data_IF_573006260740
#
_entry.id   IF_573006260740
#
_cell.length_a   1.000
_cell.length_b   1.000
_cell.length_c   1.000
_cell.angle_alpha   90.00
_cell.angle_beta   90.00
_cell.angle_gamma   90.00
#
_symmetry.space_group_name_H-M   'P 1'
#
loop_
_entity.id
_entity.type
_entity.pdbx_description
1 polymer ?
#
# COMPACT_ATOMS: atom_id res chain seq x y z
N UNK A 1 67.37 -14.32 -42.39
CA UNK A 1 66.96 -13.21 -41.58
C UNK A 1 65.35 -12.77 -41.53
N UNK A 2 64.60 -14.19 -40.24
CA UNK A 2 62.95 -13.72 -40.52
C UNK A 2 63.17 -12.82 -39.37
N UNK A 3 62.18 -11.92 -39.46
CA UNK A 3 61.65 -10.94 -38.52
C UNK A 3 59.99 -11.42 -38.34
N UNK A 4 59.92 -11.51 -37.02
CA UNK A 4 58.62 -11.81 -36.57
C UNK A 4 58.16 -10.57 -35.73
N UNK A 5 57.07 -10.25 -36.43
CA UNK A 5 55.92 -8.89 -35.76
C UNK A 5 55.24 -10.17 -34.66
N UNK A 6 55.42 -9.36 -33.45
CA UNK A 6 54.52 -9.74 -32.45
C UNK A 6 53.29 -8.47 -32.37
N UNK A 7 51.75 -8.75 -33.14
CA UNK A 7 50.74 -7.85 -32.80
C UNK A 7 50.26 -7.77 -31.53
N UNK A 8 50.36 -7.21 -30.58
CA UNK A 8 49.40 -7.17 -29.06
C UNK A 8 48.22 -6.54 -29.21
N UNK A 9 47.37 -7.49 -29.23
CA UNK A 9 46.05 -6.80 -28.83
C UNK A 9 45.70 -6.64 -28.09
N UNK A 10 45.40 -4.86 -27.49
CA UNK A 10 44.77 -4.21 -26.31
C UNK A 10 43.33 -4.55 -26.15
N UNK A 11 42.82 -5.55 -25.09
CA UNK A 11 41.72 -5.23 -25.03
C UNK A 11 41.76 -4.77 -23.66
N UNK A 12 40.58 -3.34 -25.07
CA UNK A 12 40.17 -2.39 -23.77
C UNK A 12 38.77 -2.96 -22.78
N UNK A 13 39.09 -3.26 -21.80
CA UNK A 13 37.91 -3.51 -20.63
C UNK A 13 36.96 -2.27 -20.20
N UNK A 14 35.93 -2.19 -20.95
CA UNK A 14 35.59 -0.92 -20.46
C UNK A 14 34.78 -1.35 -18.99
N UNK A 15 35.52 -0.21 -18.13
CA UNK A 15 34.89 -0.27 -16.67
C UNK A 15 33.82 0.19 -16.90
N UNK A 16 32.38 -0.76 -16.71
CA UNK A 16 31.23 -0.22 -17.05
C UNK A 16 31.04 0.19 -14.68
N UNK A 17 30.73 1.89 -14.96
CA UNK A 17 30.44 2.65 -13.71
C UNK A 17 28.98 1.57 -13.08
N UNK A 18 29.22 1.52 -12.05
CA UNK A 18 28.31 1.23 -11.04
C UNK A 18 27.13 2.34 -10.96
N UNK A 19 25.89 1.51 -11.18
CA UNK A 19 24.54 2.49 -11.22
C UNK A 19 24.83 2.94 -9.63
N UNK A 20 24.61 4.67 -9.95
CA UNK A 20 24.33 4.92 -8.21
C UNK A 20 23.37 4.60 -8.51
N UNK A 21 22.57 3.79 -6.53
CA UNK A 21 21.54 3.75 -6.56
C UNK A 21 21.30 5.05 -5.45
N UNK A 22 19.71 5.19 -5.95
CA UNK A 22 19.17 6.35 -5.46
C UNK A 22 19.41 6.51 -3.79
N UNK A 23 19.97 6.96 -3.27
CA UNK A 23 19.66 7.13 -1.91
C UNK A 23 18.76 7.27 -1.36
N UNK A 24 17.89 6.86 -0.86
CA UNK A 24 16.79 6.92 -0.39
C UNK A 24 16.92 7.26 1.38
N UNK A 25 17.55 8.69 1.61
CA UNK A 25 17.54 9.37 2.99
C UNK A 25 16.49 9.81 3.57
N UNK A 26 16.00 8.84 5.04
CA UNK A 26 14.88 9.40 5.46
C UNK A 26 14.46 10.42 5.31
N UNK A 27 13.37 11.24 5.49
CA UNK A 27 12.79 12.81 5.17
C UNK A 27 13.06 13.34 6.54
N UNK A 28 13.93 14.36 6.37
CA UNK A 28 14.43 15.24 8.02
C UNK A 28 13.71 15.83 8.31
N UNK A 29 12.20 15.80 8.03
CA UNK A 29 10.99 16.53 8.61
C UNK A 29 10.00 16.30 7.98
N UNK A 30 9.01 16.44 8.99
CA UNK A 30 7.26 16.26 8.51
C UNK A 30 6.83 16.59 7.10
N UNK A 31 7.63 17.93 7.12
CA UNK A 31 7.45 18.62 5.81
C UNK A 31 7.97 18.44 4.40
N UNK A 32 9.19 17.36 4.51
CA UNK A 32 9.81 16.66 3.71
C UNK A 32 8.84 15.50 3.60
N UNK A 33 8.47 14.96 4.57
CA UNK A 33 7.73 13.98 4.26
C UNK A 33 6.44 14.05 3.88
N UNK A 34 5.32 14.76 4.38
CA UNK A 34 4.40 15.28 3.81
C UNK A 34 4.35 15.56 1.89
N UNK A 35 5.58 16.25 1.98
CA UNK A 35 5.46 16.34 -0.20
C UNK A 35 5.88 15.60 -0.75
N UNK A 36 6.58 14.50 0.14
CA UNK A 36 7.10 13.01 -0.50
C UNK A 36 5.50 12.48 -1.08
N UNK A 37 4.63 12.28 0.36
CA UNK A 37 3.51 12.26 0.29
C UNK A 37 2.33 12.52 -1.03
N UNK A 38 2.40 13.81 -1.14
CA UNK A 38 1.64 14.70 -2.31
C UNK A 38 2.68 14.64 -3.44
N UNK A 39 3.66 14.16 -3.61
CA UNK A 39 4.14 14.63 -5.17
C UNK A 39 3.42 14.25 -6.24
N UNK A 40 3.03 14.81 -6.87
CA UNK A 40 2.11 14.86 -8.40
C UNK A 40 2.93 13.62 -8.81
N UNK A 41 3.80 13.53 -8.98
CA UNK A 41 4.31 12.37 -10.19
C UNK A 41 4.18 10.91 -9.34
N UNK A 42 3.57 10.94 -8.14
CA UNK A 42 3.25 9.41 -7.95
C UNK A 42 2.02 9.25 -8.24
N UNK A 43 1.26 10.13 -8.80
CA UNK A 43 0.22 9.55 -9.73
C UNK A 43 0.61 8.73 -11.13
N UNK A 44 1.40 8.75 -11.87
CA UNK A 44 2.05 8.12 -12.88
C UNK A 44 2.15 7.10 -12.74
N UNK A 45 2.97 6.22 -11.43
CA UNK A 45 3.08 4.68 -11.01
C UNK A 45 1.48 4.50 -9.57
N UNK A 46 1.21 5.27 -9.20
CA UNK A 46 0.21 4.99 -7.94
C UNK A 46 -1.02 4.69 -8.92
N UNK A 47 -1.27 5.28 -9.87
CA UNK A 47 -2.51 5.41 -10.59
C UNK A 47 -4.20 5.63 -9.98
N UNK A 48 -4.19 6.68 -9.32
CA UNK A 48 -5.19 6.30 -8.16
C UNK A 48 -6.19 6.62 -8.39
N UNK A 49 -6.72 7.20 -9.86
CA UNK A 49 -7.96 7.02 -10.40
C UNK A 49 -8.09 5.46 -11.03
N UNK A 50 -7.57 4.86 -11.70
CA UNK A 50 -7.44 3.35 -11.66
C UNK A 50 -7.72 2.37 -10.67
N UNK A 51 -6.82 3.01 -9.21
CA UNK A 51 -7.65 1.96 -8.35
C UNK A 51 -8.84 2.21 -8.05
N UNK A 52 -9.02 3.42 -7.87
CA UNK A 52 -10.69 3.83 -7.20
C UNK A 52 -11.14 3.01 -8.15
N UNK A 53 -11.28 3.02 -9.59
CA UNK A 53 -12.07 2.18 -10.26
C UNK A 53 -12.42 0.82 -10.39
N UNK A 54 -10.91 0.38 -9.87
CA UNK A 54 -11.05 -1.00 -9.68
C UNK A 54 -11.49 -1.76 -8.54
N UNK A 55 -11.45 -0.77 -7.20
CA UNK A 55 -12.57 -1.11 -6.36
C UNK A 55 -14.10 -1.42 -6.31
N UNK A 56 -14.53 -0.08 -7.71
CA UNK A 56 -15.87 -0.13 -8.04
C UNK A 56 -16.89 0.00 -6.78
N UNK A 57 -16.65 0.91 -5.70
CA UNK A 57 -17.37 1.31 -4.43
C UNK A 57 -19.07 1.72 -5.06
N UNK A 58 -19.82 0.48 -4.22
CA UNK A 58 -20.92 0.70 -4.16
C UNK A 58 -21.72 1.94 -3.51
N UNK A 59 -22.50 2.07 -3.66
CA UNK A 59 -23.96 3.44 -3.10
C UNK A 59 -24.07 3.39 -1.42
N UNK A 60 -23.57 3.96 -0.72
CA UNK A 60 -23.29 3.99 0.55
C UNK A 60 -22.13 3.12 0.89
N UNK A 61 -21.16 2.85 0.33
CA UNK A 61 -19.85 1.84 1.30
C UNK A 61 -19.20 2.61 1.96
N UNK A 62 -18.59 2.37 3.29
CA UNK A 62 -17.67 3.00 3.72
C UNK A 62 -16.49 2.34 3.57
N UNK A 63 -15.36 3.52 3.96
CA UNK A 63 -13.93 3.01 3.86
C UNK A 63 -13.02 3.12 4.50
N UNK A 64 -11.79 2.43 4.95
CA UNK A 64 -10.87 2.58 6.20
C UNK A 64 -9.95 2.80 5.12
N UNK A 65 -9.21 4.10 5.55
CA UNK A 65 -7.70 3.95 4.55
C UNK A 65 -6.63 4.26 5.50
N UNK A 66 -6.55 3.18 5.93
CA UNK A 66 -4.94 2.72 7.24
C UNK A 66 -3.79 3.07 6.77
N UNK A 67 -3.23 4.04 7.36
CA UNK A 67 -2.05 4.65 6.85
C UNK A 67 -2.03 5.97 5.96
N UNK A 68 -3.45 6.54 6.22
CA UNK A 68 -3.84 7.60 5.54
C UNK A 68 -2.79 8.40 5.19
N UNK A 69 -1.83 9.28 6.11
CA UNK A 69 -0.22 10.45 6.10
C UNK A 69 -1.21 11.79 6.06
N UNK A 70 -0.99 11.85 4.37
CA UNK A 70 -1.81 13.51 4.61
C UNK A 70 -3.23 13.39 3.63
N UNK A 71 -3.69 11.99 3.82
CA UNK A 71 -4.97 11.88 3.00
C UNK A 71 -5.39 11.71 1.31
N UNK A 72 -4.19 11.31 1.05
CA UNK A 72 -3.88 11.18 -0.55
C UNK A 72 -4.68 10.30 -1.04
N UNK A 73 -5.07 8.93 -0.51
CA UNK A 73 -6.37 8.32 -1.25
C UNK A 73 -7.56 8.81 -0.01
N UNK A 74 -7.30 9.03 0.87
CA UNK A 74 -8.88 9.35 2.01
C UNK A 74 -9.49 10.39 1.19
N UNK A 75 -8.90 11.70 0.41
CA UNK A 75 -9.71 13.06 -0.21
C UNK A 75 -10.19 12.11 -1.66
N UNK A 76 -9.62 11.12 -1.98
CA UNK A 76 -10.37 10.63 -3.20
C UNK A 76 -11.67 9.72 -3.26
N UNK A 77 -11.75 8.82 -2.15
CA UNK A 77 -12.74 7.69 -1.58
C UNK A 77 -13.53 8.52 -1.06
N UNK A 78 -13.41 9.84 -0.59
CA UNK A 78 -14.22 10.67 -0.16
C UNK A 78 -15.76 11.20 -1.19
N UNK A 79 -15.04 10.84 -2.76
CA UNK A 79 -16.20 11.50 -3.76
C UNK A 79 -16.56 10.48 -4.24
N UNK A 80 -16.45 8.91 -3.48
CA UNK A 80 -17.07 7.55 -3.73
C UNK A 80 -17.60 6.96 -2.68
N UNK A 81 -17.24 7.25 -1.45
CA UNK A 81 -17.86 6.62 -0.43
C UNK A 81 -18.95 7.47 0.37
N UNK A 82 -19.50 6.66 0.74
CA UNK A 82 -20.34 7.22 1.75
C UNK A 82 -19.82 7.76 2.96
N UNK A 83 -18.78 7.54 3.97
CA UNK A 83 -17.67 7.66 4.83
C UNK A 83 -16.45 6.75 4.63
N UNK A 84 -15.65 7.93 5.18
CA UNK A 84 -14.05 7.26 4.65
C UNK A 84 -13.38 7.86 6.49
N UNK A 85 -12.83 6.59 7.62
CA UNK A 85 -12.33 6.48 7.90
C UNK A 85 -10.66 6.61 7.75
N UNK A 86 -9.76 8.09 7.96
CA UNK A 86 -9.02 8.02 7.56
C UNK A 86 -7.53 8.01 8.58
N UNK A 87 -7.21 7.21 9.25
CA UNK A 87 -6.27 6.06 9.65
C UNK A 87 -4.99 6.40 9.92
N UNK A 88 -4.15 7.21 10.60
CA UNK A 88 -3.04 6.80 11.04
C UNK A 88 -2.55 6.89 11.93
N UNK A 89 -0.73 6.59 12.62
CA UNK A 89 -0.35 6.70 13.94
C UNK A 89 -0.04 8.01 14.13
N UNK A 90 -0.14 8.94 13.03
CA UNK A 90 0.97 10.04 13.04
C UNK A 90 -0.12 11.15 13.20
N UNK A 91 -0.33 11.79 14.54
CA UNK A 91 -1.11 12.72 14.87
C UNK A 91 -0.84 14.09 13.64
N UNK A 92 0.62 14.27 13.77
CA UNK A 92 0.91 15.52 12.78
C UNK A 92 0.45 15.30 11.16
N UNK A 93 0.52 14.64 10.81
CA UNK A 93 0.00 13.92 9.69
C UNK A 93 -1.80 13.81 9.15
N UNK A 94 -2.17 13.49 10.10
CA UNK A 94 -4.18 13.96 10.43
C UNK A 94 -4.09 15.10 10.56
N UNK A 95 -3.71 15.92 10.99
CA UNK A 95 -3.64 17.33 11.22
C UNK A 95 -3.86 17.95 9.64
N UNK A 96 -2.57 17.58 9.01
CA UNK A 96 -2.49 18.02 7.54
C UNK A 96 -3.54 17.54 6.62
N UNK A 97 -3.79 16.19 6.81
CA UNK A 97 -5.00 15.55 5.59
C UNK A 97 -6.27 16.14 6.18
N UNK A 98 -7.05 16.97 7.75
CA UNK A 98 -8.02 17.38 7.83
C UNK A 98 -8.16 19.11 7.12
N UNK A 99 -7.01 19.54 6.96
CA UNK A 99 -7.36 21.15 6.39
C UNK A 99 -7.91 21.00 5.24
N UNK A 100 -8.00 20.13 4.22
CA UNK A 100 -8.59 20.02 3.19
C UNK A 100 -9.01 18.74 2.71
N UNK A 101 -9.63 17.91 3.45
CA UNK A 101 -10.48 16.96 4.11
C UNK A 101 -12.41 16.76 3.66
N UNK A 102 -12.47 16.51 2.61
CA UNK A 102 -14.16 16.61 2.73
C UNK A 102 -15.05 16.21 3.75
N UNK A 103 -16.13 16.50 4.07
CA UNK A 103 -17.09 16.50 5.89
C UNK A 103 -17.26 14.82 6.05
N UNK A 104 -17.14 14.00 4.77
CA UNK A 104 -17.32 13.07 5.05
C UNK A 104 -16.18 11.63 5.20
N UNK A 105 -15.17 12.57 5.80
CA UNK A 105 -14.03 11.88 6.87
C UNK A 105 -14.07 12.20 7.95
N UNK A 106 -13.82 10.87 8.52
CA UNK A 106 -13.64 11.06 10.30
C UNK A 106 -11.64 10.58 10.09
N UNK A 107 -11.36 10.92 10.89
CA UNK A 107 -9.80 11.03 11.46
C UNK A 107 -9.52 9.94 12.66
N UNK A 108 -8.95 9.04 12.44
CA UNK A 108 -8.64 7.98 14.01
C UNK A 108 -7.30 8.06 14.07
N UNK A 109 -6.77 8.38 15.01
CA UNK A 109 -5.32 8.55 15.50
C UNK A 109 -5.20 7.39 15.97
N UNK A 110 -4.68 6.11 15.72
CA UNK A 110 -4.57 5.13 15.64
C UNK A 110 -3.32 4.57 16.43
N UNK A 111 -3.13 3.41 16.92
CA UNK A 111 -1.84 3.01 17.62
C UNK A 111 -0.69 2.03 16.68
N UNK A 112 0.19 1.43 16.93
CA UNK A 112 0.58 0.81 16.02
C UNK A 112 0.65 -0.94 15.92
N UNK A 113 -0.24 -1.39 16.80
CA UNK A 113 -1.29 -2.16 17.32
C UNK A 113 -2.43 -2.67 16.89
N UNK A 114 -3.11 -1.10 16.86
CA UNK A 114 -4.60 -1.43 16.66
C UNK A 114 -5.20 -0.11 15.89
N UNK A 115 -5.81 -0.26 14.80
CA UNK A 115 -6.68 0.61 13.86
C UNK A 115 -7.61 1.70 14.88
N UNK A 116 -8.03 1.03 15.76
CA UNK A 116 -9.33 1.76 16.52
C UNK A 116 -10.41 1.51 15.74
N UNK A 117 -10.55 1.12 14.72
CA UNK A 117 -11.65 1.18 13.96
C UNK A 117 -12.85 0.92 14.54
N UNK A 118 -14.22 1.12 15.06
CA UNK A 118 -15.74 0.69 15.59
C UNK A 118 -15.70 -0.70 14.93
N UNK A 119 -16.65 -1.83 15.60
CA UNK A 119 -16.68 -3.34 15.33
C UNK A 119 -17.72 -2.78 14.37
N UNK A 120 -17.70 -3.52 12.91
CA UNK A 120 -18.95 -3.43 11.94
C UNK A 120 -19.50 -2.26 11.35
N UNK A 121 -17.61 -1.14 11.01
CA UNK A 121 -18.48 -0.11 10.42
C UNK A 121 -17.61 0.11 9.44
N UNK A 122 -16.85 -1.26 8.74
CA UNK A 122 -16.48 -0.61 6.73
C UNK A 122 -16.58 -1.58 6.38
N UNK A 123 -16.63 -1.34 5.12
CA UNK A 123 -17.07 -2.24 3.93
C UNK A 123 -15.42 -2.60 3.28
N UNK A 124 -14.56 -1.80 3.29
CA UNK A 124 -13.16 -1.49 2.50
C UNK A 124 -12.39 -1.10 3.59
N UNK A 125 -11.46 -1.85 4.09
CA UNK A 125 -10.33 -1.78 4.26
C UNK A 125 -9.14 -1.23 3.33
N UNK A 126 -8.21 -0.43 3.30
CA UNK A 126 -7.39 -0.21 2.23
C UNK A 126 -5.96 0.27 2.86
N UNK A 127 -5.39 -0.91 2.10
CA UNK A 127 -3.53 -0.37 2.65
C UNK A 127 -2.84 -0.19 1.50
N UNK A 128 -2.29 1.06 1.56
CA UNK A 128 -1.29 1.33 0.39
C UNK A 128 -0.04 1.96 0.85
N UNK A 129 1.37 0.94 0.79
CA UNK A 129 2.94 1.02 1.26
C UNK A 129 2.83 1.43 2.81
N UNK A 130 1.60 0.46 3.50
CA UNK A 130 1.46 0.37 4.91
C UNK A 130 1.74 -0.85 5.90
N UNK A 131 1.32 -2.18 4.59
CA UNK A 131 1.27 -3.16 5.82
C UNK A 131 2.43 -4.06 5.87
N UNK A 132 3.88 -3.65 5.23
CA UNK A 132 5.04 -4.15 6.03
C UNK A 132 5.31 -2.94 6.83
N UNK A 133 4.96 -2.09 7.24
CA UNK A 133 5.34 -1.50 8.84
C UNK A 133 4.57 -2.15 9.81
N UNK A 134 3.53 -3.10 9.86
CA UNK A 134 2.77 -3.75 10.88
C UNK A 134 3.87 -4.91 11.60
N UNK A 135 4.48 -5.06 12.64
CA UNK A 135 5.21 -5.79 13.22
C UNK A 135 4.20 -6.82 13.49
N UNK A 136 3.14 -6.83 14.21
CA UNK A 136 2.26 -8.03 14.42
C UNK A 136 1.17 -7.97 13.62
N UNK A 137 1.46 -8.73 12.37
CA UNK A 137 0.12 -8.62 11.59
C UNK A 137 -0.88 -9.70 11.83
N UNK A 138 -0.61 -10.74 12.68
CA UNK A 138 -1.49 -11.64 12.49
C UNK A 138 -2.77 -11.01 13.77
N UNK A 139 -2.33 -10.74 15.10
CA UNK A 139 -2.97 -9.97 15.86
C UNK A 139 -3.70 -8.66 15.59
N UNK A 140 -3.00 -8.08 14.32
CA UNK A 140 -3.80 -6.69 13.44
C UNK A 140 -5.20 -6.82 12.77
N UNK A 141 -4.48 -8.26 11.64
CA UNK A 141 -6.01 -8.99 11.36
C UNK A 141 -7.06 -9.10 11.96
N UNK A 142 -6.76 -9.71 13.35
CA UNK A 142 -8.02 -10.25 13.83
C UNK A 142 -8.66 -9.02 14.31
N UNK A 143 -8.24 -7.74 14.28
CA UNK A 143 -8.55 -6.19 14.96
C UNK A 143 -9.25 -5.83 13.69
N UNK A 144 -8.95 -6.21 12.60
CA UNK A 144 -9.41 -5.36 11.04
C UNK A 144 -10.88 -6.25 10.59
N UNK A 145 -10.52 -7.84 11.08
CA UNK A 145 -11.39 -9.01 10.77
C UNK A 145 -12.87 -8.48 11.79
N UNK A 146 -12.93 -7.85 12.75
CA UNK A 146 -13.99 -6.97 13.74
C UNK A 146 -14.58 -5.64 12.97
N UNK A 147 -13.99 -5.15 12.71
CA UNK A 147 -13.80 -3.98 12.02
C UNK A 147 -14.82 -4.15 10.80
N UNK A 148 -14.92 -5.28 9.93
CA UNK A 148 -15.60 -5.40 8.69
C UNK A 148 -16.93 -5.26 9.05
N UNK A 149 -18.00 -5.07 8.59
CA UNK A 149 -19.38 -5.53 7.98
C UNK A 149 -19.24 -6.90 7.34
N UNK A 150 -20.17 -7.43 7.22
CA UNK A 150 -20.36 -9.05 6.29
C UNK A 150 -20.58 -8.75 5.02
N UNK A 151 -19.97 -8.88 4.31
CA UNK A 151 -19.36 -9.04 2.82
C UNK A 151 -18.32 -8.13 2.50
N UNK A 152 -17.59 -7.67 3.65
CA UNK A 152 -16.65 -6.47 3.67
C UNK A 152 -15.35 -7.13 3.25
N UNK A 153 -14.53 -6.08 2.35
CA UNK A 153 -13.31 -6.74 1.95
C UNK A 153 -11.67 -6.03 2.28
N UNK A 154 -11.08 -6.41 2.03
CA UNK A 154 -9.60 -5.52 2.71
C UNK A 154 -8.44 -5.84 1.10
N UNK A 155 -8.27 -4.60 0.86
CA UNK A 155 -7.36 -4.21 -0.03
C UNK A 155 -6.05 -4.28 0.61
N UNK A 156 -5.04 -4.61 -0.19
CA UNK A 156 -3.21 -4.13 -0.35
C UNK A 156 -3.13 -4.35 -1.34
N UNK A 157 -2.52 -2.63 -1.64
CA UNK A 157 -1.53 -2.32 -2.62
C UNK A 157 -0.04 -2.13 -1.99
N UNK A 158 1.01 -3.16 -2.15
CA UNK A 158 2.54 -2.79 -1.38
C UNK A 158 3.42 -2.84 -2.98
N UNK A 159 4.88 -2.53 -2.59
CA UNK A 159 5.75 -2.46 -3.62
C UNK A 159 6.09 -4.05 -3.44
N UNK A 160 5.83 -4.59 -5.03
CA UNK A 160 6.74 -5.78 -5.36
C UNK A 160 8.40 -6.25 -4.89
N UNK A 161 8.25 -7.15 -3.71
CA UNK A 161 9.85 -7.53 -3.79
C UNK A 161 11.21 -7.72 -4.45
N UNK A 162 11.37 -6.85 -5.06
CA UNK A 162 12.31 -6.82 -5.82
C UNK A 162 13.05 -5.07 -5.76
N UNK A 163 14.20 -4.90 -6.43
CA UNK A 163 14.71 -3.47 -6.45
C UNK A 163 13.57 -2.70 -7.57
N UNK A 164 13.42 -1.51 -7.18
CA UNK A 164 12.57 -0.65 -7.43
C UNK A 164 12.98 0.68 -7.88
N UNK A 165 12.88 1.96 -8.87
CA UNK A 165 13.02 3.41 -8.65
C UNK A 165 12.18 4.00 -7.60
N UNK A 166 11.40 3.43 -6.96
CA UNK A 166 10.50 4.06 -5.78
C UNK A 166 10.33 2.77 -4.68
N UNK A 167 10.07 3.26 -3.71
CA UNK A 167 9.03 2.39 -2.54
C UNK A 167 11.05 2.11 -1.42
N UNK A 168 10.62 1.94 -0.63
CA UNK A 168 11.47 1.04 0.30
C UNK A 168 12.20 0.23 -0.03
N UNK A 169 13.72 0.05 0.40
CA UNK A 169 14.36 -1.24 0.47
C UNK A 169 13.71 -2.61 0.16
N UNK A 170 14.31 -3.59 -0.68
CA UNK A 170 14.06 -5.13 -1.00
C UNK A 170 13.75 -5.50 0.69
N UNK A 171 14.87 -5.59 1.25
CA UNK A 171 14.29 -6.23 2.97
C UNK A 171 13.63 -5.64 3.13
N UNK A 172 13.01 -4.69 3.38
CA UNK A 172 12.05 -4.00 3.66
C UNK A 172 10.29 -4.29 2.86
N UNK A 173 10.51 -4.68 2.08
CA UNK A 173 9.30 -4.99 1.61
C UNK A 173 8.89 -6.53 2.00
N UNK A 174 7.37 -6.84 1.66
CA UNK A 174 6.62 -8.06 1.91
C UNK A 174 6.16 -8.77 0.33
N UNK A 175 6.74 -10.03 0.10
CA UNK A 175 6.51 -10.68 -1.02
C UNK A 175 5.00 -10.94 -1.22
N UNK A 176 3.67 -10.68 -2.93
CA UNK A 176 2.92 -10.86 -2.60
C UNK A 176 2.71 -12.25 -2.22
N UNK A 177 2.93 -13.23 -2.37
CA UNK A 177 3.03 -14.72 -1.99
C UNK A 177 2.62 -14.77 -0.24
N UNK A 178 3.69 -13.71 0.43
CA UNK A 178 3.57 -13.98 1.87
C UNK A 178 2.36 -13.06 2.49
N UNK A 179 1.99 -12.07 2.01
CA UNK A 179 0.85 -11.63 2.42
C UNK A 179 -0.29 -12.47 2.15
N UNK A 180 -0.34 -12.80 0.80
CA UNK A 180 -1.14 -13.95 0.68
C UNK A 180 -1.40 -15.01 1.85
N UNK A 181 -0.42 -15.67 2.32
CA UNK A 181 -0.43 -16.64 3.33
C UNK A 181 -0.95 -16.53 4.65
N UNK A 182 -0.43 -14.74 5.07
CA UNK A 182 -0.53 -14.42 5.92
C UNK A 182 -2.34 -14.01 6.36
N UNK A 183 -2.83 -13.52 5.21
CA UNK A 183 -4.20 -13.29 5.18
C UNK A 183 -5.35 -14.74 5.02
N UNK A 184 -4.34 -15.47 4.26
CA UNK A 184 -5.32 -17.01 4.24
C UNK A 184 -5.24 -17.41 6.08
N UNK A 185 -4.17 -17.59 6.57
CA UNK A 185 -3.93 -18.31 8.28
C UNK A 185 -4.77 -17.10 8.80
N UNK A 186 -5.50 -15.81 8.57
CA UNK A 186 -6.32 -15.12 9.58
C UNK A 186 -7.44 -15.40 9.19
N UNK A 187 -7.95 -16.19 7.71
CA UNK A 187 -9.61 -16.50 7.63
C UNK A 187 -9.59 -16.03 6.51
N UNK A 188 -9.28 -15.14 5.36
CA UNK A 188 -9.33 -14.16 4.53
C UNK A 188 -9.07 -15.58 3.15
N UNK A 189 -9.96 -15.19 2.13
CA UNK A 189 -9.43 -15.47 1.04
C UNK A 189 -9.29 -14.54 -0.24
N UNK A 190 -8.18 -14.65 -1.18
CA UNK A 190 -7.75 -13.90 -2.28
C UNK A 190 -9.10 -13.79 -3.40
N UNK A 191 -9.37 -12.78 -3.60
CA UNK A 191 -10.69 -12.81 -4.88
C UNK A 191 -10.09 -12.40 -5.78
N UNK A 192 -9.30 -11.18 -5.78
CA UNK A 192 -9.38 -10.39 -6.89
C UNK A 192 -7.45 -10.03 -6.92
N UNK A 193 -6.81 -9.89 -8.25
CA UNK A 193 -5.61 -9.36 -8.01
C UNK A 193 -5.40 -8.35 -9.05
N UNK A 194 -4.78 -7.37 -9.21
CA UNK A 194 -4.80 -6.55 -10.61
C UNK A 194 -3.39 -6.27 -10.63
N UNK A 195 -2.84 -5.83 -12.17
CA UNK A 195 -1.34 -6.23 -12.72
C UNK A 195 -1.35 -4.91 -13.23
N UNK A 196 -1.97 -3.80 -13.20
CA UNK A 196 -1.85 -2.46 -14.12
C UNK A 196 -0.61 -1.25 -13.41
N UNK A 197 -0.25 -1.69 -12.06
CA UNK A 197 0.35 -0.76 -11.23
C UNK A 197 1.97 -0.89 -11.87
N UNK A 198 2.74 -0.47 -12.12
CA UNK A 198 3.93 -0.99 -12.50
C UNK A 198 5.02 -1.12 -11.27
N UNK A 199 4.72 -0.79 -10.03
CA UNK A 199 5.55 -1.34 -8.99
C UNK A 199 4.95 -1.79 -7.96
N UNK A 200 3.77 -2.05 -7.99
CA UNK A 200 3.40 -2.52 -6.79
C UNK A 200 2.10 -3.25 -7.27
N UNK A 201 1.70 -4.89 -6.77
CA UNK A 201 1.29 -5.76 -5.96
C UNK A 201 -0.20 -5.26 -5.78
N UNK A 202 -1.51 -5.42 -6.30
CA UNK A 202 -2.49 -5.00 -5.67
C UNK A 202 -3.72 -6.28 -5.31
N UNK A 203 -3.92 -6.51 -4.69
CA UNK A 203 -4.45 -7.72 -4.16
C UNK A 203 -5.74 -7.58 -3.15
N UNK A 204 -7.03 -8.29 -3.36
CA UNK A 204 -8.59 -8.31 -2.78
C UNK A 204 -8.80 -9.39 -1.84
N UNK A 205 -9.40 -9.07 -0.56
CA UNK A 205 -9.30 -10.21 0.10
C UNK A 205 -10.60 -9.96 0.78
N UNK A 206 -11.46 -11.24 1.14
CA UNK A 206 -12.76 -11.51 1.78
C UNK A 206 -12.57 -11.80 2.54
N UNK A 207 -13.33 -12.53 3.59
CA UNK A 207 -13.63 -13.23 4.50
C UNK A 207 -13.78 -14.72 4.09
N UNK A 208 -13.26 -15.55 4.19
CA UNK A 208 -13.75 -17.17 3.61
C UNK A 208 -15.16 -17.38 4.49
N UNK A 209 -15.85 -17.59 3.21
CA UNK A 209 -17.99 -17.97 3.95
C UNK A 209 -17.40 -19.46 4.84
N UNK A 210 -17.81 -19.49 5.89
CA UNK A 210 -17.48 -21.28 5.90
C UNK A 210 -18.86 -22.38 5.20
N UNK A 211 -17.69 -23.69 5.03
CA UNK A 211 -18.16 -24.17 4.16
C UNK A 211 -19.71 -24.45 4.79
N UNK A 212 -20.54 -24.56 3.72
CA UNK A 212 -21.94 -25.03 4.50
C UNK A 212 -23.14 -23.34 5.14
N UNK A 213 -22.56 -22.73 4.75
CA UNK A 213 -23.72 -21.32 4.83
C UNK A 213 -24.13 -21.24 3.23
N UNK A 214 -25.18 -22.25 3.10
CA UNK A 214 -25.93 -21.73 1.56
C UNK A 214 -26.55 -20.18 2.01
N UNK A 215 -26.35 -19.31 0.74
CA UNK A 215 -27.11 -18.32 0.34
C UNK A 215 -28.76 -18.62 0.72
N UNK A 216 -29.05 -17.42 1.68
CA UNK A 216 -30.92 -17.87 1.72
C UNK A 216 -31.54 -17.21 0.18
#
# INVERSE_FOLDING_TARGET
>A
MKSRWWLTLAVAAALAAPAQQPHHHPPRSLDEYARLLENPQRDEWQKPDEVIQALDFRPGESVADIGAGTGYFSRRFARHAAKVYAVDIDASLLERARKNAPPNVEFILAAPDDPKLPERSVDTIFFCNVLHHIENRPAYYAKLKRALKPGGRIVNIDFHKRPLPVGPPVDHKLSEEQVVEEFQAAGFELNRSFDFLPYQYFLVFELKTPEGASQP
#
